data_IF_420250382928
#
_entry.id   IF_420250382928
#
_cell.length_a   1.000
_cell.length_b   1.000
_cell.length_c   1.000
_cell.angle_alpha   90.00
_cell.angle_beta   90.00
_cell.angle_gamma   90.00
#
_symmetry.space_group_name_H-M   'P 1'
#
loop_
_entity.id
_entity.type
_entity.pdbx_description
1 polymer ?
#
# COMPACT_ATOMS: atom_id res chain seq x y z
N UNK A 1 14.86 1.28 -15.28
CA UNK A 1 14.18 1.85 -16.31
C UNK A 1 13.39 2.89 -15.54
N UNK A 2 12.27 2.63 -14.98
CA UNK A 2 11.28 3.21 -14.49
C UNK A 2 11.63 3.51 -13.26
N UNK A 3 12.41 3.15 -12.43
CA UNK A 3 12.82 4.41 -10.87
C UNK A 3 13.82 5.44 -11.97
N UNK A 4 14.44 5.06 -12.86
CA UNK A 4 15.16 6.28 -13.81
C UNK A 4 14.08 7.70 -13.73
N UNK A 5 13.02 7.01 -14.29
CA UNK A 5 12.19 7.86 -14.89
C UNK A 5 11.00 8.86 -13.64
N UNK A 6 11.32 7.94 -12.72
CA UNK A 6 10.78 8.36 -11.09
C UNK A 6 11.35 9.76 -10.66
N UNK A 7 12.65 9.15 -10.56
CA UNK A 7 13.83 10.14 -9.95
C UNK A 7 13.67 11.30 -10.65
N UNK A 8 13.54 10.98 -12.32
CA UNK A 8 14.18 11.81 -13.00
C UNK A 8 13.05 12.50 -13.33
N UNK A 9 11.30 12.70 -13.04
CA UNK A 9 9.94 13.22 -12.58
C UNK A 9 10.39 14.15 -11.13
N UNK A 10 10.82 14.12 -10.42
CA UNK A 10 11.24 14.68 -9.05
C UNK A 10 12.17 15.62 -9.70
N UNK A 11 13.42 15.27 -10.61
CA UNK A 11 14.32 16.74 -10.65
C UNK A 11 13.64 17.19 -11.82
N UNK A 12 12.55 17.18 -12.48
CA UNK A 12 11.37 18.06 -13.17
C UNK A 12 11.12 18.73 -12.53
N UNK A 13 10.01 18.55 -11.61
CA UNK A 13 9.45 18.94 -10.52
C UNK A 13 10.41 20.49 -9.94
N UNK A 14 11.67 19.53 -9.25
CA UNK A 14 12.17 20.63 -8.29
C UNK A 14 12.65 21.75 -9.51
N UNK A 15 13.04 21.92 -10.73
CA UNK A 15 13.24 22.49 -11.72
C UNK A 15 11.97 23.45 -12.11
N UNK A 16 10.99 23.00 -12.18
CA UNK A 16 9.82 23.80 -12.37
C UNK A 16 9.17 24.91 -11.32
N UNK A 17 9.42 24.69 -10.33
CA UNK A 17 9.29 25.69 -8.95
C UNK A 17 10.85 26.12 -9.00
N UNK A 18 11.41 26.32 -9.45
CA UNK A 18 13.04 26.86 -9.19
C UNK A 18 12.71 28.35 -8.89
N UNK A 19 11.80 29.08 -9.69
CA UNK A 19 11.71 30.36 -9.51
C UNK A 19 10.87 31.24 -8.36
N UNK A 20 10.22 30.32 -7.49
CA UNK A 20 8.96 30.37 -6.63
C UNK A 20 10.38 30.66 -5.30
N UNK A 21 9.76 31.88 -4.56
CA UNK A 21 10.24 32.01 -3.48
C UNK A 21 10.77 30.82 -2.56
N UNK A 22 12.33 30.87 -1.68
CA UNK A 22 12.50 29.96 -1.05
C UNK A 22 11.27 28.83 -0.26
N UNK A 23 10.32 29.67 0.48
CA UNK A 23 9.40 28.72 1.07
C UNK A 23 8.69 28.21 0.48
N UNK A 24 8.12 28.84 -0.85
CA UNK A 24 6.88 27.92 -1.80
C UNK A 24 8.04 26.62 -2.88
N UNK A 25 8.96 26.41 -2.64
CA UNK A 25 10.10 25.25 -3.18
C UNK A 25 9.65 24.09 -2.79
N UNK A 26 8.42 23.58 -2.73
CA UNK A 26 8.14 21.96 -2.40
C UNK A 26 6.50 21.97 -2.74
N UNK A 27 6.55 20.62 -3.23
CA UNK A 27 5.11 20.20 -3.46
C UNK A 27 3.93 20.37 -2.72
N UNK A 28 2.81 20.81 -3.36
CA UNK A 28 1.57 21.55 -3.00
C UNK A 28 0.83 21.07 -1.59
N UNK A 29 0.85 19.86 -1.56
CA UNK A 29 1.02 18.79 -0.33
C UNK A 29 2.42 17.97 -0.40
N UNK A 30 2.76 16.92 0.64
CA UNK A 30 3.39 15.91 0.55
C UNK A 30 3.51 15.03 0.07
N UNK A 31 2.06 14.90 -0.86
CA UNK A 31 2.07 13.32 -1.94
C UNK A 31 2.34 13.94 -3.27
N UNK A 32 2.36 15.51 -3.53
CA UNK A 32 2.46 15.73 -5.17
C UNK A 32 3.79 15.13 -5.87
N UNK A 33 5.05 15.33 -5.24
CA UNK A 33 6.04 14.81 -5.75
C UNK A 33 6.03 13.51 -5.99
N UNK A 34 5.60 12.46 -5.18
CA UNK A 34 5.34 10.78 -5.26
C UNK A 34 4.03 10.95 -6.57
N UNK A 35 3.14 11.35 -6.34
CA UNK A 35 1.94 11.61 -7.19
C UNK A 35 2.40 12.29 -8.41
N UNK A 36 2.76 12.88 -9.32
CA UNK A 36 3.88 13.05 -10.50
C UNK A 36 4.64 12.15 -10.95
N UNK A 37 5.67 11.62 -9.71
CA UNK A 37 6.47 11.29 -10.42
C UNK A 37 5.93 9.38 -10.74
N UNK A 38 4.98 8.99 -10.04
CA UNK A 38 4.09 8.09 -10.54
C UNK A 38 3.10 7.82 -11.75
N UNK A 39 2.77 9.09 -11.87
CA UNK A 39 1.81 9.36 -13.16
C UNK A 39 2.19 9.03 -14.09
N UNK A 40 3.65 10.14 -14.03
CA UNK A 40 4.68 9.79 -15.57
C UNK A 40 5.15 8.48 -15.84
N UNK A 41 5.65 7.57 -14.95
CA UNK A 41 5.75 6.54 -14.84
C UNK A 41 4.47 4.93 -15.61
N UNK A 42 3.24 5.73 -15.18
CA UNK A 42 2.52 4.64 -15.43
C UNK A 42 2.84 4.43 -17.20
N UNK A 43 3.08 5.93 -17.57
CA UNK A 43 3.35 5.92 -19.67
C UNK A 43 4.22 4.60 -19.97
N UNK A 44 5.55 4.53 -18.72
CA UNK A 44 6.77 4.00 -19.30
C UNK A 44 6.96 2.85 -18.88
N UNK A 45 5.52 2.26 -18.16
CA UNK A 45 5.00 0.93 -17.57
C UNK A 45 4.66 0.13 -19.10
N UNK A 46 3.98 0.61 -19.50
CA UNK A 46 3.25 0.36 -20.97
C UNK A 46 3.73 -0.14 -22.04
N UNK A 47 3.15 -1.56 -22.56
CA UNK A 47 3.99 -2.09 -23.81
C UNK A 47 3.82 -0.73 -25.28
N UNK A 48 2.98 -0.07 -25.02
CA UNK A 48 2.76 0.64 -26.64
C UNK A 48 4.59 1.47 -26.53
N UNK A 49 4.70 1.63 -25.08
CA UNK A 49 5.51 2.56 -24.52
C UNK A 49 7.36 1.67 -25.21
N UNK A 50 6.99 0.64 -24.47
CA UNK A 50 8.29 -0.45 -24.71
C UNK A 50 8.62 -0.51 -26.35
N UNK A 51 6.98 -0.60 -27.54
CA UNK A 51 7.51 -0.80 -28.63
C UNK A 51 7.77 0.46 -28.97
N UNK A 52 7.37 1.89 -28.84
CA UNK A 52 8.21 2.94 -29.42
C UNK A 52 9.20 3.02 -29.13
N UNK A 53 9.88 2.84 -27.85
CA UNK A 53 11.26 2.84 -27.73
C UNK A 53 12.31 1.35 -28.39
N UNK A 54 11.45 0.75 -28.67
CA UNK A 54 12.44 -0.36 -29.02
C UNK A 54 12.71 -1.48 -28.25
N UNK A 55 12.13 -1.45 -27.32
CA UNK A 55 12.51 -2.47 -26.06
C UNK A 55 11.24 -3.89 -26.73
N UNK A 56 10.41 -4.12 -27.16
CA UNK A 56 9.12 -4.70 -27.37
C UNK A 56 9.29 -4.67 -28.51
N UNK A 57 9.16 -6.28 -29.42
CA UNK A 57 8.53 -6.13 -30.88
C UNK A 57 8.22 -7.47 -31.06
N UNK A 58 7.99 -8.08 -30.13
CA UNK A 58 7.25 -9.18 -30.59
C UNK A 58 4.99 -8.99 -30.29
N UNK A 59 5.22 -9.58 -31.61
CA UNK A 59 3.23 -9.34 -31.54
C UNK A 59 2.65 -10.48 -31.54
N UNK A 60 3.35 -11.55 -31.50
CA UNK A 60 2.86 -13.12 -31.42
C UNK A 60 1.70 -13.33 -29.90
N UNK A 61 1.68 -12.63 -29.43
CA UNK A 61 1.14 -12.84 -27.85
C UNK A 61 -0.83 -12.45 -28.11
N UNK A 62 -1.62 -12.93 -27.44
CA UNK A 62 -3.13 -11.93 -27.65
C UNK A 62 -2.98 -10.67 -26.79
N UNK A 63 -3.05 -9.54 -27.42
CA UNK A 63 -3.72 -8.43 -26.43
C UNK A 63 -4.49 -8.46 -25.39
N UNK A 64 -5.42 -9.39 -25.10
CA UNK A 64 -6.03 -9.56 -24.05
C UNK A 64 -5.11 -10.03 -22.76
N UNK A 65 -4.80 -11.50 -23.43
CA UNK A 65 -4.25 -12.28 -22.01
C UNK A 65 -2.73 -10.97 -21.24
N UNK A 66 -1.78 -10.45 -22.50
CA UNK A 66 -0.89 -9.58 -22.09
C UNK A 66 -1.43 -8.97 -21.65
N UNK A 67 -3.06 -8.15 -21.76
CA UNK A 67 -3.50 -6.88 -20.80
C UNK A 67 -3.41 -7.20 -19.44
N UNK A 68 -3.91 -8.44 -19.24
CA UNK A 68 -4.39 -8.87 -17.90
C UNK A 68 -3.19 -9.45 -17.28
N UNK A 69 -2.44 -9.75 -17.83
CA UNK A 69 -1.36 -10.24 -17.49
C UNK A 69 -0.28 -8.85 -16.34
N UNK A 70 -0.63 -7.58 -17.24
CA UNK A 70 -0.07 -6.54 -16.96
C UNK A 70 -0.52 -5.18 -16.05
N UNK A 71 -2.15 -5.68 -16.07
CA UNK A 71 -3.21 -5.56 -14.95
C UNK A 71 -2.62 -6.13 -13.65
N UNK A 72 -2.66 -7.06 -13.68
CA UNK A 72 -2.52 -8.06 -12.69
C UNK A 72 -0.95 -7.34 -11.59
N UNK A 73 0.22 -7.54 -12.61
CA UNK A 73 1.34 -6.89 -12.17
C UNK A 73 1.17 -5.55 -11.49
N UNK A 74 0.44 -4.81 -12.31
CA UNK A 74 0.38 -3.28 -12.03
C UNK A 74 -0.63 -3.55 -10.66
N UNK A 75 -1.76 -4.54 -10.37
CA UNK A 75 -2.29 -4.55 -9.27
C UNK A 75 -1.63 -4.67 -7.95
N UNK A 76 -0.50 -5.43 -8.37
CA UNK A 76 0.65 -6.02 -6.96
C UNK A 76 0.96 -4.83 -6.56
N UNK A 77 1.49 -4.24 -7.49
CA UNK A 77 2.06 -3.08 -7.04
C UNK A 77 1.16 -1.87 -6.73
N UNK A 78 0.53 -1.52 -6.75
CA UNK A 78 -0.19 -0.70 -6.74
C UNK A 78 -1.42 -1.06 -5.46
N UNK A 79 -2.44 -1.79 -6.08
CA UNK A 79 -3.51 -1.78 -5.30
C UNK A 79 -3.25 -2.67 -3.82
N UNK A 80 -2.55 -3.85 -3.99
CA UNK A 80 -2.38 -4.79 -3.03
C UNK A 80 -1.18 -4.15 -1.99
N UNK A 81 -0.71 -2.76 -2.00
CA UNK A 81 0.37 -1.99 -1.25
C UNK A 81 -0.26 -1.02 -0.44
N UNK A 82 -1.75 -0.54 -1.30
CA UNK A 82 -2.26 0.86 -0.54
C UNK A 82 -2.89 0.63 0.56
N UNK A 83 -3.69 -0.79 0.83
CA UNK A 83 -3.76 -0.54 3.08
C UNK A 83 -2.49 -1.42 3.51
N UNK A 84 -1.48 -1.10 2.98
CA UNK A 84 -0.01 -1.14 3.71
C UNK A 84 0.26 0.25 4.20
N UNK A 85 0.39 1.27 2.76
CA UNK A 85 0.49 2.62 2.70
C UNK A 85 -0.65 3.27 3.72
N UNK A 86 -1.65 3.09 4.39
CA UNK A 86 -2.69 3.65 5.02
C UNK A 86 -2.42 3.38 6.42
N UNK A 87 -2.32 2.20 6.57
CA UNK A 87 -1.80 1.46 8.01
C UNK A 87 -0.84 1.98 8.49
N UNK A 88 0.68 2.10 8.01
CA UNK A 88 1.53 2.55 8.60
C UNK A 88 1.24 4.03 9.34
N UNK A 89 0.70 5.11 9.06
CA UNK A 89 1.04 6.12 9.74
C UNK A 89 -0.40 6.26 10.06
N UNK A 90 -1.63 5.51 10.01
CA UNK A 90 -3.11 4.81 11.23
C UNK A 90 -2.09 4.45 12.32
N UNK A 91 -1.07 3.70 12.06
CA UNK A 91 -0.34 3.05 13.62
C UNK A 91 0.26 3.76 14.10
N UNK A 92 1.25 4.94 13.31
CA UNK A 92 1.69 6.02 14.20
C UNK A 92 1.02 6.86 15.18
N UNK A 93 -0.28 7.57 14.18
CA UNK A 93 -1.26 8.41 14.84
C UNK A 93 -1.72 7.27 15.92
N UNK A 94 -2.05 6.16 16.53
CA UNK A 94 -2.64 5.56 17.27
C UNK A 94 -1.89 5.60 18.06
N UNK A 95 -0.38 5.71 18.01
CA UNK A 95 1.12 5.78 19.31
C UNK A 95 0.89 7.28 19.63
N UNK A 96 0.99 8.29 18.65
CA UNK A 96 0.91 9.35 19.25
C UNK A 96 -0.40 10.23 20.12
N UNK A 97 -1.85 9.15 19.60
CA UNK A 97 -3.02 9.59 20.92
C UNK A 97 -3.11 8.86 22.04
N UNK A 98 -2.90 7.27 21.60
CA UNK A 98 -2.86 6.56 22.99
C UNK A 98 -1.65 6.23 23.32
N UNK A 99 -0.44 6.45 23.29
CA UNK A 99 0.60 6.18 24.08
C UNK A 99 1.38 4.59 23.53
N UNK A 100 2.13 4.54 23.92
CA UNK A 100 3.95 3.77 23.36
C UNK A 100 3.08 1.86 23.76
N UNK A 101 2.33 1.68 24.86
CA UNK A 101 2.25 0.52 24.87
C UNK A 101 1.35 -0.42 23.92
N UNK A 102 1.46 -1.27 23.90
CA UNK A 102 1.11 -2.55 22.93
C UNK A 102 0.95 -2.33 21.10
N UNK A 103 2.88 -1.68 21.02
CA UNK A 103 3.09 -1.02 19.85
C UNK A 103 3.40 -2.07 18.76
N UNK A 104 4.01 -3.42 19.03
CA UNK A 104 3.82 -4.58 18.11
C UNK A 104 2.79 -5.27 17.57
N UNK A 105 1.82 -5.35 18.87
CA UNK A 105 0.91 -6.18 18.70
C UNK A 105 -0.77 -5.21 17.94
N UNK A 106 -0.57 -3.69 17.97
CA UNK A 106 -1.33 -2.83 17.53
C UNK A 106 -1.02 -3.05 15.92
N UNK A 107 0.45 -3.02 15.72
CA UNK A 107 0.86 -3.31 14.09
C UNK A 107 0.37 -4.59 13.91
N UNK A 108 0.59 -5.35 14.03
CA UNK A 108 -0.68 -6.71 13.17
C UNK A 108 -1.86 -6.79 13.90
N UNK A 109 -2.57 -5.92 14.61
CA UNK A 109 -3.94 -5.99 14.72
C UNK A 109 -4.00 -4.90 13.13
N UNK A 110 -3.17 -4.50 12.86
CA UNK A 110 -3.79 -3.16 11.51
C UNK A 110 -2.91 -3.80 10.41
N UNK A 111 -2.39 -4.99 10.35
CA UNK A 111 -1.60 -5.68 9.04
C UNK A 111 -2.91 -6.81 9.01
N UNK A 112 -3.53 -7.21 9.89
CA UNK A 112 -4.66 -8.04 9.95
C UNK A 112 -5.92 -7.52 9.06
N UNK A 113 -6.41 -6.00 9.75
CA UNK A 113 -7.27 -5.92 9.64
C UNK A 113 -7.59 -4.74 8.14
N UNK A 114 -6.03 -4.59 7.55
CA UNK A 114 -6.37 -3.77 6.19
C UNK A 114 -5.72 -4.77 5.03
N UNK A 115 -4.79 -5.25 5.54
CA UNK A 115 -4.02 -6.16 4.40
C UNK A 115 -4.18 -7.78 4.64
N UNK A 116 -5.38 -8.19 5.62
CA UNK A 116 -5.43 -10.17 5.49
C UNK A 116 -4.13 -10.71 5.85
N UNK A 117 -3.18 -10.03 6.53
CA UNK A 117 -1.34 -10.87 6.61
C UNK A 117 -1.53 -10.64 8.29
N UNK A 118 -1.37 -12.11 8.86
CA UNK A 118 -0.86 -12.78 9.75
C UNK A 118 0.85 -12.76 10.15
N UNK A 119 1.46 -12.90 11.46
CA UNK A 119 3.11 -12.92 11.63
C UNK A 119 3.24 -14.69 11.50
N UNK A 120 4.58 -14.94 10.56
CA UNK A 120 4.46 -16.31 10.48
C UNK A 120 4.76 -16.59 11.89
N UNK A 121 5.33 -16.39 12.74
CA UNK A 121 5.75 -16.71 14.33
C UNK A 121 5.05 -16.31 15.30
N UNK A 122 4.57 -16.02 16.58
CA UNK A 122 4.10 -15.87 17.92
C UNK A 122 4.88 -14.32 17.75
N UNK A 123 4.31 -13.08 17.91
CA UNK A 123 4.88 -11.92 17.93
C UNK A 123 4.60 -11.32 19.60
N UNK A 124 5.65 -10.71 20.47
CA UNK A 124 5.81 -10.23 21.67
C UNK A 124 6.15 -8.52 21.71
N UNK A 125 5.48 -7.85 22.59
CA UNK A 125 6.02 -6.47 22.69
C UNK A 125 7.43 -6.34 23.37
N UNK A 126 8.29 -6.99 23.45
CA UNK A 126 9.52 -6.84 23.16
C UNK A 126 9.98 -6.73 21.90
N UNK A 127 9.10 -7.11 20.70
CA UNK A 127 9.68 -6.91 19.84
C UNK A 127 9.16 -5.88 19.29
N UNK A 128 9.72 -4.86 18.07
CA UNK A 128 9.75 -4.01 17.43
C UNK A 128 9.32 -3.70 16.12
N UNK A 129 8.61 -4.79 15.50
CA UNK A 129 8.47 -5.22 14.02
C UNK A 129 7.98 -4.17 13.13
N UNK A 130 7.65 -3.14 13.48
CA UNK A 130 7.47 -1.72 12.78
C UNK A 130 8.52 -0.89 12.23
N UNK A 131 9.26 -1.10 13.26
CA UNK A 131 10.91 -0.11 13.64
C UNK A 131 11.65 -0.83 12.31
N UNK A 132 11.25 -1.99 11.37
CA UNK A 132 11.96 -2.52 10.59
C UNK A 132 11.90 -2.01 9.41
N UNK A 133 10.68 -1.01 8.98
CA UNK A 133 10.47 -0.34 8.16
C UNK A 133 11.28 1.00 8.45
N UNK A 134 12.00 1.34 7.46
CA UNK A 134 12.76 2.61 7.43
C UNK A 134 12.45 3.67 7.17
N UNK A 135 11.29 4.01 7.04
CA UNK A 135 10.55 5.60 6.81
C UNK A 135 9.94 5.72 8.55
N UNK A 136 9.47 4.50 9.37
CA UNK A 136 9.27 4.45 10.70
C UNK A 136 10.90 4.93 11.30
N UNK A 137 11.79 4.52 11.35
CA UNK A 137 13.18 5.04 11.82
C UNK A 137 13.69 5.93 11.70
N UNK A 138 13.59 6.54 10.43
CA UNK A 138 13.64 7.83 9.89
C UNK A 138 12.94 8.99 10.29
N UNK A 139 11.89 8.80 10.44
CA UNK A 139 10.47 9.56 10.99
C UNK A 139 10.26 10.29 10.03
N UNK A 140 9.77 9.77 8.85
CA UNK A 140 9.59 10.29 7.72
C UNK A 140 8.00 9.51 7.57
N UNK A 141 7.06 10.54 7.37
CA UNK A 141 5.55 10.87 7.02
C UNK A 141 5.63 9.71 5.76
N UNK A 142 4.39 8.38 6.08
CA UNK A 142 3.86 7.54 5.04
C UNK A 142 2.88 7.72 4.40
N UNK A 143 1.81 8.80 5.08
CA UNK A 143 0.42 8.90 4.23
C UNK A 143 0.45 9.40 3.21
N UNK A 144 1.68 10.05 2.78
CA UNK A 144 2.10 10.81 1.78
C UNK A 144 2.07 9.90 0.52
N UNK A 145 2.41 8.61 0.24
CA UNK A 145 2.51 7.36 -0.21
C UNK A 145 0.76 6.85 -0.62
N UNK A 146 0.58 6.76 0.51
CA UNK A 146 -1.45 6.40 -0.26
C UNK A 146 -1.88 7.45 -0.75
N UNK A 147 -1.65 8.79 -0.54
CA UNK A 147 -2.50 9.73 -1.30
C UNK A 147 -1.76 9.89 -2.72
N UNK A 148 -0.73 9.54 -2.57
CA UNK A 148 0.12 9.85 -4.15
C UNK A 148 -0.20 8.97 -5.04
N UNK A 149 -0.40 7.31 -4.93
CA UNK A 149 -0.99 6.46 -5.23
C UNK A 149 -2.39 6.32 -5.49
N UNK A 150 -3.18 7.64 -4.91
CA UNK A 150 -4.95 8.13 -5.72
C UNK A 150 -4.70 8.89 -6.39
N UNK A 151 -3.77 10.20 -6.09
CA UNK A 151 -3.78 11.00 -6.95
C UNK A 151 -2.52 11.06 -8.49
N UNK A 152 -1.92 10.01 -8.27
CA UNK A 152 -1.48 9.55 -9.78
C UNK A 152 -2.33 9.39 -10.95
N UNK A 153 -3.14 8.65 -10.50
CA UNK A 153 -3.89 7.92 -11.29
C UNK A 153 -4.96 9.25 -11.77
N UNK A 154 -5.22 10.05 -11.18
CA UNK A 154 -5.78 11.66 -11.57
C UNK A 154 -5.70 12.83 -12.40
N UNK A 155 -3.83 12.59 -11.75
CA UNK A 155 -3.05 13.01 -12.56
C UNK A 155 -2.74 12.23 -14.13
N UNK A 156 -2.92 11.15 -14.08
CA UNK A 156 -2.32 10.48 -15.62
C UNK A 156 -3.83 10.24 -16.49
N UNK A 157 -4.87 10.17 -15.97
CA UNK A 157 -5.99 10.22 -16.60
C UNK A 157 -6.40 11.73 -16.83
N UNK A 158 -5.97 12.69 -16.55
CA UNK A 158 -5.63 14.13 -17.14
C UNK A 158 -4.91 13.90 -18.35
N UNK A 159 -3.91 13.64 -17.88
CA UNK A 159 -2.29 13.48 -19.16
C UNK A 159 -2.61 12.78 -20.29
N UNK A 160 -3.56 11.80 -19.88
CA UNK A 160 -4.10 10.86 -21.21
C UNK A 160 -5.12 11.49 -22.33
N UNK A 161 -6.01 12.30 -21.17
CA UNK A 161 -7.09 13.11 -21.84
C UNK A 161 -6.67 13.89 -23.02
N UNK A 162 -5.97 15.20 -22.45
CA UNK A 162 -5.36 15.88 -23.46
C UNK A 162 -4.16 15.95 -24.23
N UNK A 163 -3.69 14.13 -24.14
CA UNK A 163 -2.97 13.82 -25.13
C UNK A 163 -3.53 12.89 -25.99
N UNK A 164 -5.19 12.89 -26.04
CA UNK A 164 -6.05 12.55 -26.81
C UNK A 164 -6.25 10.75 -26.92
N UNK A 165 -6.04 10.50 -25.89
CA UNK A 165 -6.47 9.16 -25.72
C UNK A 165 -7.69 8.47 -25.71
N UNK A 166 -8.18 7.65 -26.60
CA UNK A 166 -9.41 7.36 -26.49
C UNK A 166 -9.76 5.75 -26.02
N UNK A 167 -8.71 5.13 -25.63
CA UNK A 167 -8.84 3.14 -25.42
C UNK A 167 -8.72 3.12 -23.81
N UNK A 168 -8.51 2.31 -23.03
CA UNK A 168 -8.26 1.80 -21.86
C UNK A 168 -7.72 3.11 -21.25
N UNK A 169 -7.70 3.32 -19.71
CA UNK A 169 -6.67 3.93 -19.00
C UNK A 169 -5.69 3.46 -19.43
N UNK A 170 -5.44 2.21 -18.59
CA UNK A 170 -4.13 1.32 -18.72
C UNK A 170 -3.30 1.05 -19.77
N UNK A 171 -3.71 1.53 -21.49
CA UNK A 171 -2.70 1.79 -22.66
C UNK A 171 -2.87 2.91 -22.93
N UNK A 172 -2.53 4.02 -22.24
CA UNK A 172 -2.48 5.40 -22.49
C UNK A 172 -0.98 5.29 -22.17
N UNK A 173 0.06 5.89 -23.56
CA UNK A 173 1.05 6.39 -23.43
C UNK A 173 1.54 8.18 -23.78
N UNK A 174 1.68 8.79 -22.89
CA UNK A 174 1.64 10.48 -22.94
C UNK A 174 3.19 10.81 -23.64
N UNK A 175 3.96 9.46 -24.04
CA UNK A 175 5.50 9.69 -24.81
C UNK A 175 5.05 10.84 -26.32
N UNK A 176 6.14 12.22 -26.03
CA UNK A 176 5.88 13.30 -27.09
C UNK A 176 4.30 14.19 -27.15
N UNK A 177 3.70 13.97 -26.18
CA UNK A 177 2.52 14.58 -26.16
C UNK A 177 3.08 15.81 -24.93
N UNK A 178 3.38 17.26 -26.29
CA UNK A 178 3.33 18.32 -25.37
C UNK A 178 2.28 19.37 -24.68
N UNK A 179 1.17 18.23 -24.52
CA UNK A 179 -0.21 19.30 -24.38
C UNK A 179 -0.67 18.05 -22.46
N UNK A 180 0.20 16.71 -22.41
CA UNK A 180 0.38 16.57 -21.28
C UNK A 180 1.70 17.01 -20.55
N UNK A 181 2.60 17.74 -20.99
CA UNK A 181 3.77 18.11 -20.88
C UNK A 181 3.75 19.58 -20.07
N UNK A 182 2.54 20.10 -20.75
CA UNK A 182 2.07 21.51 -20.27
C UNK A 182 0.49 21.48 -19.21
N UNK A 183 0.63 20.63 -19.23
CA UNK A 183 -0.72 20.12 -17.87
C UNK A 183 0.49 19.75 -16.64
N UNK A 184 1.23 19.15 -17.37
CA UNK A 184 2.33 18.14 -15.68
C UNK A 184 3.63 19.51 -15.12
N UNK A 185 3.61 20.71 -16.14
CA UNK A 185 4.34 22.10 -15.96
C UNK A 185 3.51 22.84 -15.43
N UNK A 186 2.46 23.18 -15.62
CA UNK A 186 1.61 23.51 -14.95
C UNK A 186 1.30 23.20 -13.26
N UNK A 187 0.83 21.60 -12.80
CA UNK A 187 0.74 21.55 -11.56
C UNK A 187 2.21 21.85 -11.21
N UNK A 188 3.52 21.38 -11.77
CA UNK A 188 4.75 21.38 -10.83
C UNK A 188 5.29 23.26 -10.49
N UNK A 189 5.04 23.93 -11.44
CA UNK A 189 5.31 25.13 -11.54
C UNK A 189 4.22 25.93 -10.04
N UNK A 190 3.99 25.55 -9.79
CA UNK A 190 2.97 26.23 -8.08
C UNK A 190 3.88 26.01 -6.98
N UNK A 191 4.82 24.82 -7.64
CA UNK A 191 5.19 24.30 -5.63
C UNK A 191 4.21 24.25 -4.67
N UNK A 192 4.60 24.92 -3.35
CA UNK A 192 3.67 25.04 -2.31
C UNK A 192 2.69 26.59 -2.19
N UNK A 193 3.30 27.30 -3.19
CA UNK A 193 2.95 28.81 -3.25
C UNK A 193 1.24 29.19 -3.55
N UNK A 194 0.78 27.58 -3.94
CA UNK A 194 -0.86 27.80 -4.28
C UNK A 194 -1.45 26.77 -3.41
N UNK A 195 -2.77 26.26 -2.26
CA UNK A 195 -3.53 24.64 -2.04
C UNK A 195 -3.67 23.72 -3.12
N UNK A 196 -3.34 22.90 -2.45
CA UNK A 196 -3.21 21.24 -3.24
C UNK A 196 -4.50 21.26 -4.21
N UNK A 197 -6.13 22.08 -3.06
CA UNK A 197 -7.31 21.72 -4.07
C UNK A 197 -7.34 22.65 -5.14
N UNK A 198 -7.00 24.00 -5.39
CA UNK A 198 -6.67 24.80 -6.33
C UNK A 198 -5.83 24.15 -7.77
N UNK A 199 -5.06 23.58 -7.07
CA UNK A 199 -4.39 22.34 -8.24
C UNK A 199 -5.08 21.59 -9.22
N UNK A 200 -5.48 20.41 -8.30
CA UNK A 200 -6.21 19.56 -8.35
C UNK A 200 -7.41 20.20 -9.17
N UNK A 201 -8.63 21.63 -8.59
CA UNK A 201 -9.59 22.12 -9.56
C UNK A 201 -9.00 22.77 -11.21
N UNK A 202 -7.60 23.21 -11.01
CA UNK A 202 -7.09 23.40 -12.47
C UNK A 202 -7.29 22.00 -13.45
N UNK A 203 -6.27 21.16 -13.01
CA UNK A 203 -5.38 20.17 -13.60
C UNK A 203 -7.08 19.42 -14.34
N UNK A 204 -7.78 19.06 -13.46
CA UNK A 204 -9.10 19.10 -13.93
C UNK A 204 -10.17 19.44 -14.44
N UNK A 205 -9.83 20.76 -14.75
CA UNK A 205 -10.52 21.70 -15.40
C UNK A 205 -11.77 22.23 -15.07
N UNK A 206 -11.92 22.37 -13.19
CA UNK A 206 -13.16 22.13 -12.88
C UNK A 206 -13.93 20.98 -12.33
N UNK A 207 -13.36 19.92 -12.56
CA UNK A 207 -14.48 18.89 -12.16
C UNK A 207 -14.52 18.51 -10.53
N UNK A 208 -13.08 18.71 -10.17
CA UNK A 208 -12.82 18.24 -8.65
C UNK A 208 -12.21 18.97 -8.27
N UNK A 209 -12.26 19.44 -7.05
CA UNK A 209 -10.72 20.23 -6.27
C UNK A 209 -10.88 19.09 -5.40
N UNK A 210 -11.05 17.46 -5.25
CA UNK A 210 -10.45 16.69 -4.31
C UNK A 210 -9.44 15.85 -4.67
N UNK A 211 -8.75 15.23 -4.47
CA UNK A 211 -8.50 13.96 -4.22
C UNK A 211 -9.30 12.68 -4.54
N UNK A 212 -9.16 12.30 -5.42
CA UNK A 212 -10.33 11.16 -6.24
C UNK A 212 -10.09 9.66 -7.00
N UNK A 213 -10.42 8.82 -5.89
CA UNK A 213 -9.69 7.18 -6.21
C UNK A 213 -11.08 6.60 -7.75
N UNK A 214 -11.54 7.09 -8.52
CA UNK A 214 -12.29 7.20 -9.59
C UNK A 214 -11.88 6.49 -10.81
N UNK A 215 -10.57 7.90 -10.82
CA UNK A 215 -9.60 7.24 -11.81
C UNK A 215 -8.38 5.86 -11.71
N UNK A 216 -8.72 5.34 -10.19
CA UNK A 216 -7.61 4.36 -10.29
C UNK A 216 -8.11 3.37 -10.51
N UNK A 217 -9.86 3.13 -9.60
CA UNK A 217 -10.90 2.20 -10.24
C UNK A 217 -11.07 1.90 -11.80
N UNK A 218 -11.26 3.19 -12.22
CA UNK A 218 -11.13 2.93 -14.02
C UNK A 218 -9.82 2.42 -14.27
N UNK A 219 -8.83 2.52 -14.14
CA UNK A 219 -7.83 1.73 -14.79
C UNK A 219 -7.79 0.59 -14.61
N UNK A 220 -8.07 -0.07 -13.05
CA UNK A 220 -8.15 -1.24 -12.90
C UNK A 220 -9.55 -2.46 -13.63
N UNK A 221 -10.70 -1.26 -13.88
CA UNK A 221 -12.02 -2.01 -13.80
C UNK A 221 -11.93 -3.50 -14.95
N UNK A 222 -11.02 -3.29 -16.26
CA UNK A 222 -10.76 -4.88 -16.89
C UNK A 222 -10.40 -5.95 -15.70
N UNK A 223 -9.39 -5.84 -14.93
CA UNK A 223 -8.98 -7.06 -14.30
C UNK A 223 -9.84 -7.06 -13.00
N UNK A 224 -10.90 -6.06 -12.44
CA UNK A 224 -11.73 -6.27 -11.38
C UNK A 224 -12.70 -7.23 -12.22
N UNK A 225 -13.00 -6.73 -12.97
CA UNK A 225 -14.44 -7.64 -14.07
C UNK A 225 -13.73 -9.14 -13.79
N UNK A 226 -12.66 -9.44 -14.73
CA UNK A 226 -12.34 -10.85 -14.93
C UNK A 226 -11.75 -10.99 -13.55
N UNK A 227 -11.31 -10.82 -12.43
CA UNK A 227 -11.08 -11.31 -11.18
C UNK A 227 -12.24 -11.99 -10.60
N UNK A 228 -13.31 -10.92 -10.75
CA UNK A 228 -15.03 -11.71 -10.33
C UNK A 228 -15.21 -12.60 -10.72
N UNK A 229 -15.08 -13.21 -11.85
CA UNK A 229 -15.54 -14.28 -13.29
C UNK A 229 -14.35 -15.03 -11.85
N UNK A 230 -13.25 -15.34 -12.35
CA UNK A 230 -11.66 -15.95 -11.43
C UNK A 230 -12.64 -16.77 -10.59
N UNK A 231 -13.05 -15.58 -9.44
CA UNK A 231 -13.34 -16.05 -7.81
C UNK A 231 -14.51 -16.08 -7.43
N UNK A 232 -15.50 -16.35 -8.95
CA UNK A 232 -16.77 -16.63 -8.56
C UNK A 232 -17.24 -18.20 -7.82
N UNK A 233 -16.40 -19.00 -7.82
CA UNK A 233 -16.50 -20.58 -7.01
C UNK A 233 -15.66 -20.50 -5.96
N UNK A 234 -15.12 -19.24 -5.55
CA UNK A 234 -14.45 -19.25 -3.98
C UNK A 234 -15.48 -19.30 -3.12
N UNK A 235 -15.67 -19.70 -2.01
CA UNK A 235 -15.83 -20.17 -1.03
C UNK A 235 -16.02 -18.95 0.40
N UNK A 236 -15.44 -17.89 -0.20
CA UNK A 236 -14.98 -16.78 1.22
C UNK A 236 -14.24 -15.46 -0.17
N UNK A 237 -14.68 -14.50 -0.37
CA UNK A 237 -13.88 -13.19 -1.00
C UNK A 237 -13.64 -12.39 0.19
N UNK A 238 -12.19 -12.21 0.58
CA UNK A 238 -12.23 -11.61 1.80
C UNK A 238 -11.26 -12.06 3.50
N UNK A 239 -11.14 -11.74 4.47
CA UNK A 239 -10.47 -12.56 4.97
C UNK A 239 -11.44 -12.14 6.82
N UNK A 240 -11.10 -12.85 7.62
CA UNK A 240 -11.41 -13.17 9.20
C UNK A 240 -10.63 -12.07 9.98
N UNK A 241 -10.79 -11.24 10.63
CA UNK A 241 -10.21 -10.09 11.19
C UNK A 241 -10.54 -9.86 12.91
N UNK A 242 -11.43 -11.18 13.60
CA UNK A 242 -11.75 -11.27 14.87
C UNK A 242 -10.39 -12.16 15.41
N UNK A 243 -10.09 -11.07 16.75
CA UNK A 243 -9.38 -11.52 17.74
C UNK A 243 -8.82 -12.83 17.27
N UNK A 244 -9.28 -13.75 18.26
CA UNK A 244 -9.55 -15.02 18.00
C UNK A 244 -8.40 -15.97 16.38
N UNK A 245 -8.67 -15.27 15.64
CA UNK A 245 -8.19 -15.67 14.76
C UNK A 245 -6.93 -15.11 14.59
N UNK A 246 -6.03 -14.16 14.90
CA UNK A 246 -4.84 -13.80 15.60
C UNK A 246 -4.21 -14.75 16.80
N UNK A 247 -4.87 -15.36 17.42
CA UNK A 247 -4.64 -16.39 18.64
C UNK A 247 -4.55 -17.85 17.67
N UNK A 248 -4.82 -18.25 16.24
CA UNK A 248 -4.47 -19.40 15.48
C UNK A 248 -2.78 -19.01 15.35
N UNK A 249 -2.38 -18.27 15.41
CA UNK A 249 -0.73 -18.22 15.14
C UNK A 249 -0.30 -17.25 16.92
N UNK A 250 -0.97 -17.61 18.10
CA UNK A 250 -0.55 -17.31 19.10
C UNK A 250 -0.08 -19.13 19.20
N UNK A 251 1.51 -19.08 20.19
CA UNK A 251 1.68 -20.39 20.06
C UNK A 251 1.20 -21.23 20.66
N UNK A 252 1.32 -22.28 20.00
CA UNK A 252 0.61 -23.69 20.78
C UNK A 252 1.21 -23.60 22.21
N UNK A 253 0.26 -22.93 23.10
CA UNK A 253 0.94 -23.59 24.36
C UNK A 253 1.08 -24.78 24.45
N UNK A 254 2.03 -25.85 24.38
CA UNK A 254 2.26 -26.93 24.25
C UNK A 254 1.29 -27.46 25.32
N UNK A 255 0.59 -28.00 25.78
CA UNK A 255 0.11 -28.65 26.62
C UNK A 255 1.02 -29.59 27.20
N UNK A 256 2.28 -29.31 27.77
CA UNK A 256 3.08 -29.79 29.18
C UNK A 256 2.38 -29.22 30.20
N UNK A 257 1.31 -29.38 30.88
CA UNK A 257 0.80 -29.43 32.08
C UNK A 257 1.34 -30.93 32.06
N UNK A 258 2.85 -31.23 32.65
CA UNK A 258 3.11 -32.19 33.67
C UNK A 258 1.90 -31.81 34.82
N UNK A 259 1.13 -32.64 34.34
CA UNK A 259 0.01 -33.08 35.73
C UNK A 259 1.05 -32.94 37.26
N UNK A 260 1.09 -32.61 38.23
CA UNK A 260 2.00 -32.63 39.39
C UNK A 260 1.73 -33.78 39.45
N UNK A 261 2.28 -35.06 39.68
CA UNK A 261 1.70 -36.42 40.15
C UNK A 261 1.89 -36.36 41.43
N UNK A 262 0.75 -36.17 41.70
CA UNK A 262 -0.35 -36.19 43.21
C UNK A 262 1.11 -36.96 44.13
N UNK A 263 2.42 -36.34 44.65
CA UNK A 263 3.14 -36.32 45.86
C UNK A 263 1.94 -36.78 47.61
N UNK A 264 1.06 -37.14 47.05
CA UNK A 264 0.13 -37.04 48.60
C UNK A 264 -1.25 -38.47 48.85
N UNK A 265 -0.15 -39.59 47.93
CA UNK A 265 -1.10 -41.11 48.02
C UNK A 265 -0.27 -41.86 48.66
N UNK A 266 0.98 -41.35 48.83
CA UNK A 266 2.22 -42.12 49.59
C UNK A 266 2.49 -42.35 51.13
N UNK A 267 1.34 -41.19 51.89
CA UNK A 267 1.70 -41.34 52.90
C UNK A 267 0.44 -41.88 53.86
N UNK A 268 -0.38 -42.81 53.29
CA UNK A 268 -1.72 -42.86 53.97
C UNK A 268 -1.65 -44.90 53.96
N UNK A 269 -0.13 -45.07 53.02
CA UNK A 269 -0.04 -46.58 53.20
C UNK A 269 1.12 -47.27 54.32
N UNK A 270 2.09 -46.32 55.14
CA UNK A 270 2.59 -46.76 56.55
C UNK A 270 2.24 -46.16 57.86
N UNK A 271 0.97 -45.77 58.16
CA UNK A 271 0.48 -45.85 59.03
C UNK A 271 -0.73 -46.82 59.92
N UNK A 272 -1.12 -47.58 59.12
CA UNK A 272 -1.75 -48.58 59.69
C UNK A 272 -0.94 -49.97 59.98
N UNK A 273 -0.07 -50.34 60.31
CA UNK A 273 0.68 -51.01 60.86
C UNK A 273 1.45 -50.91 62.32
N UNK A 274 0.99 -49.63 62.72
CA UNK A 274 1.89 -49.67 64.35
C UNK A 274 1.22 -48.83 65.68
N UNK A 275 -0.30 -49.02 65.19
CA UNK A 275 -1.11 -48.72 66.25
C UNK A 275 -2.11 -49.79 66.56
N UNK A 276 -2.45 -51.37 66.68
CA UNK A 276 -3.28 -52.02 66.89
C UNK A 276 -2.42 -53.08 67.40
N UNK A 277 -1.10 -52.77 68.77
CA UNK A 277 -0.83 -53.56 69.87
C UNK A 277 -1.04 -52.43 71.21
N UNK A 278 -1.82 -52.75 71.49
CA UNK A 278 -2.03 -52.27 73.40
C UNK A 278 -3.63 -52.47 74.27
N UNK A 279 -3.75 -53.10 74.92
CA UNK A 279 -4.82 -53.40 75.88
C UNK A 279 -6.12 -53.89 75.13
#
# INVERSE_FOLDING_TARGET
>A
MVSTHHEMAHVQYYLQYSEQPQLFRDGANPAFHEAVANAATLSVYNLPHLQRVGLYQNKSHDPYEVGMNFLMTMALEKVAYLPFAFMVDQWRWSIFEDGVQNMNSRWWQMKLRYQGVVPPVARHESDFDPGSKYHIISDQEYIKYFLATILEFQIFEQLCSVSGHTGNLYECDIYRSRDAGRVLSEIMQAGSSKPAAEIIKSMTRGKTNRISPEALVRYFRPLELWLRVQNRDEPLIGWSSNYHDVALFAPQRGSSQALPTSALVIVLGFLCTLLCCRV
#
